data_IF_462801625993
#
_entry.id   IF_462801625993
#
_cell.length_a   1.000
_cell.length_b   1.000
_cell.length_c   1.000
_cell.angle_alpha   90.00
_cell.angle_beta   90.00
_cell.angle_gamma   90.00
#
_symmetry.space_group_name_H-M   'P 1'
#
loop_
_entity.id
_entity.type
_entity.pdbx_description
1 polymer ?
#
# COMPACT_ATOMS: atom_id res chain seq x y z
N UNK A 1 24.25 -2.42 -0.70
CA UNK A 1 22.86 -2.13 -0.22
C UNK A 1 22.23 -1.76 -0.99
N UNK A 2 21.04 -2.44 -1.29
CA UNK A 2 20.33 -2.75 -2.36
C UNK A 2 19.39 -1.99 -2.32
N UNK A 3 20.07 -1.08 -3.86
CA UNK A 3 19.23 -0.37 -5.08
C UNK A 3 18.04 0.13 -5.12
N UNK A 4 17.93 1.02 -3.93
CA UNK A 4 16.88 2.09 -4.04
C UNK A 4 17.28 3.64 -4.88
N UNK A 5 16.96 3.81 -5.38
CA UNK A 5 17.35 5.25 -6.62
C UNK A 5 17.06 6.35 -5.53
N UNK A 6 16.65 6.60 -4.38
CA UNK A 6 16.47 7.66 -3.38
C UNK A 6 17.58 7.94 -3.15
N UNK A 7 17.19 9.61 -3.70
CA UNK A 7 17.85 10.61 -3.41
C UNK A 7 18.19 11.34 -1.77
N UNK A 8 19.47 12.08 -1.58
CA UNK A 8 19.65 12.43 -0.28
C UNK A 8 18.51 13.25 0.89
N UNK A 9 17.64 14.15 -0.16
CA UNK A 9 16.38 14.71 -0.05
C UNK A 9 15.01 13.73 0.23
N UNK A 10 14.88 12.83 -0.75
CA UNK A 10 14.12 11.63 -0.27
C UNK A 10 13.49 11.14 0.87
N UNK A 11 15.45 10.41 1.12
CA UNK A 11 15.23 10.33 2.40
C UNK A 11 15.10 10.87 3.78
N UNK A 12 15.57 12.33 3.54
CA UNK A 12 14.77 13.19 4.24
C UNK A 12 13.24 13.38 4.82
N UNK A 13 12.71 13.31 3.53
CA UNK A 13 11.41 13.32 3.52
C UNK A 13 10.47 12.06 3.91
N UNK A 14 11.40 10.94 3.67
CA UNK A 14 10.72 9.71 4.21
C UNK A 14 10.55 9.58 5.76
N UNK A 15 12.04 9.93 5.87
CA UNK A 15 12.32 9.81 7.50
C UNK A 15 11.38 10.95 8.75
N UNK A 16 11.30 11.84 7.84
CA UNK A 16 10.25 13.16 8.62
C UNK A 16 8.81 12.72 8.62
N UNK A 17 8.07 12.06 7.59
CA UNK A 17 7.12 11.66 7.59
C UNK A 17 6.88 10.47 8.49
N UNK A 18 7.77 9.53 8.98
CA UNK A 18 7.49 8.80 10.15
C UNK A 18 7.90 9.13 11.85
N UNK A 19 7.93 10.43 11.92
CA UNK A 19 8.48 11.18 12.87
C UNK A 19 9.61 10.51 13.63
N UNK A 20 10.60 9.79 12.79
CA UNK A 20 11.25 8.75 13.59
C UNK A 20 12.85 9.03 13.01
N UNK A 21 12.99 10.25 12.66
CA UNK A 21 14.44 11.11 11.83
C UNK A 21 15.53 10.48 13.05
N UNK A 22 15.18 10.65 14.22
CA UNK A 22 16.13 10.99 15.10
C UNK A 22 17.30 10.01 15.47
N UNK A 23 15.89 8.61 15.36
CA UNK A 23 16.48 7.33 15.43
C UNK A 23 17.41 6.99 14.61
N UNK A 24 17.54 8.00 13.37
CA UNK A 24 18.68 7.19 12.32
C UNK A 24 19.93 7.97 12.60
N UNK A 25 21.30 7.43 12.54
CA UNK A 25 22.42 7.80 11.97
C UNK A 25 22.95 7.49 10.89
N UNK A 26 23.28 8.09 9.98
CA UNK A 26 24.10 7.90 8.75
C UNK A 26 25.61 7.64 9.04
N UNK A 27 26.36 6.26 8.22
CA UNK A 27 28.13 6.24 7.97
C UNK A 27 28.34 7.11 7.33
N UNK A 28 29.60 7.65 7.30
CA UNK A 28 30.51 8.59 6.19
C UNK A 28 30.03 7.90 4.58
N UNK A 29 30.19 6.87 4.77
CA UNK A 29 29.92 6.37 3.61
C UNK A 29 28.93 6.02 2.90
N UNK A 30 27.71 6.00 3.96
CA UNK A 30 26.14 6.29 3.25
C UNK A 30 26.03 7.62 3.24
N UNK A 31 26.43 8.47 3.62
CA UNK A 31 25.99 10.18 2.96
C UNK A 31 26.87 10.07 1.70
N UNK A 32 28.39 9.66 1.29
CA UNK A 32 28.82 9.98 0.08
C UNK A 32 27.90 9.29 -0.96
N UNK A 33 27.59 8.28 -0.71
CA UNK A 33 26.75 7.38 -1.88
C UNK A 33 25.36 8.16 -1.73
N UNK A 34 24.57 8.29 -1.08
CA UNK A 34 22.96 9.33 -1.28
C UNK A 34 23.64 10.87 -1.58
N UNK A 35 24.51 11.03 -1.62
CA UNK A 35 25.06 12.46 -2.50
C UNK A 35 25.62 12.33 -3.91
N UNK A 36 26.09 10.71 -4.25
CA UNK A 36 26.53 10.69 -5.59
C UNK A 36 25.41 10.70 -6.47
N UNK A 37 24.19 10.38 -6.02
CA UNK A 37 22.79 9.95 -7.36
C UNK A 37 22.39 10.91 -7.81
N UNK A 38 22.30 12.56 -6.79
CA UNK A 38 21.59 13.29 -6.73
C UNK A 38 22.45 14.09 -8.17
N UNK A 39 24.23 13.86 -8.60
CA UNK A 39 24.50 14.63 -9.45
C UNK A 39 24.45 14.15 -10.69
N UNK A 40 24.38 12.64 -10.40
CA UNK A 40 24.23 11.63 -12.07
C UNK A 40 22.46 12.04 -12.78
N UNK A 41 21.76 12.29 -11.96
CA UNK A 41 20.59 12.82 -12.44
C UNK A 41 20.10 14.04 -12.92
N UNK A 42 21.16 14.65 -12.59
CA UNK A 42 21.24 16.72 -13.25
C UNK A 42 21.95 16.57 -14.50
N UNK A 43 22.87 16.00 -14.44
CA UNK A 43 23.74 15.40 -16.01
C UNK A 43 22.94 14.76 -17.42
N UNK A 44 22.09 14.24 -16.77
CA UNK A 44 20.86 13.82 -17.48
C UNK A 44 19.90 14.74 -18.65
N UNK A 45 20.02 16.21 -18.00
CA UNK A 45 18.95 17.09 -18.72
C UNK A 45 19.45 18.24 -19.09
N UNK A 46 20.89 18.52 -19.13
CA UNK A 46 21.23 19.54 -20.46
C UNK A 46 21.98 19.02 -21.43
N UNK A 47 21.93 18.17 -22.17
CA UNK A 47 22.74 17.63 -22.93
C UNK A 47 21.60 17.06 -24.35
N UNK A 48 20.78 17.02 -24.01
CA UNK A 48 19.76 16.56 -25.54
C UNK A 48 18.89 17.26 -26.46
N UNK A 49 19.90 18.42 -27.07
CA UNK A 49 19.64 18.94 -28.17
C UNK A 49 20.72 19.15 -29.03
N UNK A 50 20.03 18.28 -30.06
CA UNK A 50 20.84 17.83 -31.64
C UNK A 50 21.71 16.84 -31.59
N UNK A 51 21.54 15.63 -31.36
CA UNK A 51 21.80 14.54 -32.80
C UNK A 51 20.37 14.57 -33.57
N UNK A 52 20.56 14.10 -34.60
CA UNK A 52 19.63 14.03 -35.93
C UNK A 52 20.61 12.48 -36.30
N UNK A 53 20.50 11.74 -35.90
CA UNK A 53 20.43 10.61 -35.77
C UNK A 53 19.13 9.84 -35.99
N UNK A 54 19.00 9.22 -37.61
CA UNK A 54 18.05 8.34 -38.39
C UNK A 54 17.83 7.33 -37.56
N UNK A 55 17.68 7.20 -36.36
CA UNK A 55 17.24 6.20 -35.80
C UNK A 55 16.17 5.34 -36.10
N UNK A 56 16.09 4.55 -36.97
CA UNK A 56 14.91 3.94 -37.58
C UNK A 56 13.83 3.61 -36.44
N UNK A 57 12.79 3.98 -36.49
CA UNK A 57 12.25 3.55 -35.35
C UNK A 57 11.87 1.87 -35.33
N UNK A 58 12.17 1.54 -34.31
CA UNK A 58 11.42 -0.23 -34.51
C UNK A 58 9.57 -0.22 -35.31
N UNK A 59 9.82 -0.82 -35.88
CA UNK A 59 8.20 -1.46 -36.21
C UNK A 59 7.37 -1.60 -34.72
N UNK A 60 6.25 -0.83 -34.81
CA UNK A 60 4.93 -0.89 -33.88
C UNK A 60 3.96 -2.34 -34.26
N UNK A 61 4.26 -2.94 -33.41
CA UNK A 61 3.00 -3.96 -33.90
C UNK A 61 1.69 -3.88 -33.69
N UNK A 62 0.53 -4.04 -34.37
CA UNK A 62 -0.60 -3.91 -34.72
C UNK A 62 -1.35 -4.61 -33.25
N UNK A 63 -1.89 -3.86 -32.16
CA UNK A 63 -2.26 -5.20 -31.00
C UNK A 63 -3.66 -4.47 -31.53
N UNK A 64 -4.33 -3.88 -31.76
CA UNK A 64 -5.64 -4.03 -31.77
C UNK A 64 -6.13 -3.52 -33.28
N UNK A 65 -7.34 -4.09 -33.73
CA UNK A 65 -8.58 -3.65 -35.10
C UNK A 65 -9.12 -3.28 -35.29
N UNK A 66 -8.97 -1.35 -34.31
CA UNK A 66 -10.31 -0.05 -34.33
C UNK A 66 -9.47 0.50 -35.42
N UNK A 67 -8.31 0.59 -36.13
CA UNK A 67 -8.35 1.12 -37.07
C UNK A 67 -8.34 0.66 -38.61
N UNK A 68 -8.88 -1.01 -38.46
CA UNK A 68 -8.16 -2.16 -39.29
C UNK A 68 -6.98 -2.31 -39.61
N UNK A 69 -6.92 -3.86 -40.11
CA UNK A 69 -5.64 -4.64 -40.19
C UNK A 69 -5.68 -5.75 -39.18
N UNK A 70 -5.08 -6.86 -40.34
CA UNK A 70 -5.23 -8.41 -39.06
C UNK A 70 -4.47 -7.93 -38.35
N UNK A 71 -4.55 -8.33 -36.59
CA UNK A 71 -3.88 -8.93 -35.75
C UNK A 71 -3.70 -10.25 -35.57
N UNK A 72 -2.11 -10.73 -35.62
CA UNK A 72 -2.08 -11.92 -34.81
C UNK A 72 -1.79 -11.85 -33.67
N UNK A 73 -2.34 -12.53 -32.68
CA UNK A 73 -2.55 -12.83 -31.04
C UNK A 73 -0.98 -13.25 -31.49
N UNK A 74 -0.48 -13.97 -31.69
CA UNK A 74 0.78 -14.48 -31.33
C UNK A 74 1.62 -13.29 -31.09
N UNK A 75 1.40 -12.87 -32.47
CA UNK A 75 2.46 -11.24 -32.66
C UNK A 75 2.08 -10.37 -31.30
N UNK A 76 1.04 -10.15 -31.21
CA UNK A 76 0.61 -9.11 -30.27
C UNK A 76 1.35 -9.68 -28.30
N UNK A 77 0.78 -11.36 -28.14
CA UNK A 77 1.14 -11.43 -27.01
C UNK A 77 2.87 -11.47 -26.90
N UNK A 78 3.80 -11.53 -27.58
CA UNK A 78 5.16 -11.40 -27.58
C UNK A 78 5.33 -10.00 -27.51
N UNK A 79 4.86 -8.91 -27.50
CA UNK A 79 5.06 -7.96 -26.70
C UNK A 79 4.72 -6.78 -25.52
N UNK A 80 5.54 -6.71 -24.66
CA UNK A 80 5.38 -5.86 -23.30
C UNK A 80 4.73 -4.79 -23.25
N UNK A 81 3.94 -4.65 -22.61
CA UNK A 81 2.91 -3.84 -22.80
C UNK A 81 2.86 -2.83 -21.21
N UNK A 82 3.38 -2.10 -21.36
CA UNK A 82 3.62 -0.72 -20.35
C UNK A 82 2.40 0.11 -20.36
N UNK A 83 1.62 0.21 -19.61
CA UNK A 83 0.43 1.07 -19.72
C UNK A 83 1.01 2.25 -19.01
N UNK A 84 1.53 2.13 -17.70
CA UNK A 84 2.34 3.14 -16.99
C UNK A 84 1.30 4.58 -16.18
N UNK A 85 0.51 4.85 -17.71
CA UNK A 85 -0.44 6.39 -16.69
C UNK A 85 -1.20 5.69 -15.95
N UNK A 86 -1.88 4.31 -16.30
CA UNK A 86 -3.31 4.49 -15.75
C UNK A 86 -3.06 3.77 -14.36
N UNK A 87 -4.67 4.15 -13.27
CA UNK A 87 -3.82 3.60 -11.97
C UNK A 87 -4.66 2.32 -11.62
N UNK A 88 -5.75 1.74 -12.24
CA UNK A 88 -6.30 0.31 -12.78
C UNK A 88 -5.88 -0.39 -13.64
N UNK A 89 -5.18 0.20 -14.26
CA UNK A 89 -4.37 -0.68 -16.08
C UNK A 89 -5.66 -0.43 -17.23
N UNK A 90 -5.39 -0.83 -18.11
CA UNK A 90 -6.13 -0.75 -19.45
C UNK A 90 -7.58 -0.87 -19.50
N UNK A 91 -8.03 -2.10 -18.79
CA UNK A 91 -9.35 -2.00 -18.58
C UNK A 91 -9.58 -3.08 -17.59
N UNK A 92 -11.05 -2.84 -17.19
CA UNK A 92 -11.25 -3.09 -15.40
C UNK A 92 -12.89 -3.69 -16.16
N UNK A 93 -13.47 -4.49 -15.84
CA UNK A 93 -14.35 -5.79 -16.34
C UNK A 93 -15.31 -4.19 -15.42
N UNK A 94 -16.44 -4.17 -15.75
CA UNK A 94 -17.50 -3.27 -15.36
C UNK A 94 -18.43 -3.64 -14.21
N UNK A 95 -19.15 -4.77 -14.14
CA UNK A 95 -19.17 -5.71 -13.08
C UNK A 95 -18.54 -5.72 -11.60
N UNK A 96 -16.81 -5.71 -11.95
CA UNK A 96 -16.28 -5.45 -10.48
C UNK A 96 -16.07 -4.10 -10.73
N UNK A 97 -16.15 -3.09 -11.42
CA UNK A 97 -16.25 -1.83 -11.46
C UNK A 97 -17.12 -1.27 -10.53
N UNK A 98 -18.33 -1.49 -10.70
CA UNK A 98 -19.29 -1.13 -9.59
C UNK A 98 -19.30 -1.57 -8.76
N UNK A 99 -19.16 -3.40 -8.14
CA UNK A 99 -18.94 -3.68 -7.24
C UNK A 99 -17.64 -3.68 -6.15
N UNK A 100 -16.64 -2.21 -6.47
CA UNK A 100 -15.67 -2.07 -5.68
C UNK A 100 -15.86 -1.00 -4.71
N UNK A 101 -15.35 -1.43 -3.55
CA UNK A 101 -14.99 -0.21 -2.59
C UNK A 101 -14.38 0.93 -2.67
N UNK A 102 -14.78 1.82 -2.78
CA UNK A 102 -13.81 3.73 -2.69
C UNK A 102 -13.31 3.87 -1.63
N UNK A 103 -13.53 3.28 -0.28
CA UNK A 103 -12.53 3.28 0.99
C UNK A 103 -11.36 2.49 0.60
N UNK A 104 -11.20 1.27 0.42
CA UNK A 104 -9.99 0.60 -0.24
C UNK A 104 -9.63 0.97 -0.73
N UNK A 105 -9.97 1.23 -2.06
CA UNK A 105 -9.08 1.62 -3.03
C UNK A 105 -8.66 3.43 -2.60
N UNK A 106 -9.16 3.81 -2.21
CA UNK A 106 -8.30 5.22 -1.59
C UNK A 106 -7.15 5.14 -0.21
N UNK A 107 -7.81 4.46 0.55
CA UNK A 107 -6.47 3.89 1.15
C UNK A 107 -5.40 2.60 0.49
N UNK A 108 -5.52 2.01 -0.18
CA UNK A 108 -4.76 1.89 -1.36
C UNK A 108 -3.70 2.43 -2.02
N UNK A 109 -4.63 3.94 -2.53
CA UNK A 109 -3.79 4.42 -3.39
C UNK A 109 -2.81 5.64 -2.50
N UNK A 110 -3.57 5.82 -1.24
CA UNK A 110 -2.66 6.68 -0.22
C UNK A 110 -1.50 5.91 0.00
N UNK A 111 -1.26 4.97 0.25
CA UNK A 111 -0.38 3.59 0.73
C UNK A 111 0.61 3.50 -0.44
N UNK A 112 -0.02 3.35 -1.75
CA UNK A 112 1.03 3.49 -3.47
C UNK A 112 1.84 4.57 -3.49
N UNK A 113 0.85 5.87 -3.60
CA UNK A 113 1.64 6.81 -4.48
C UNK A 113 2.21 7.34 -3.49
N UNK A 114 1.63 8.41 -2.37
CA UNK A 114 1.99 8.96 -1.39
C UNK A 114 2.92 8.43 -0.34
N UNK A 115 2.32 7.17 -0.07
CA UNK A 115 3.21 7.29 1.11
C UNK A 115 4.35 5.90 0.98
N UNK A 116 4.73 6.02 0.01
CA UNK A 116 5.61 5.06 -1.07
C UNK A 116 7.18 5.26 -0.31
N UNK A 117 7.36 6.31 -0.61
CA UNK A 117 8.99 7.10 -0.08
C UNK A 117 9.15 6.53 1.47
N UNK A 118 8.22 6.93 2.28
CA UNK A 118 7.99 6.28 3.75
C UNK A 118 8.41 5.05 3.96
N UNK A 119 7.68 4.06 3.13
CA UNK A 119 7.58 3.06 3.72
C UNK A 119 8.94 2.42 3.03
N UNK A 120 9.42 3.10 2.04
CA UNK A 120 10.89 2.58 1.54
C UNK A 120 11.71 2.63 2.40
N UNK A 121 11.83 3.95 2.91
CA UNK A 121 12.88 4.46 3.59
C UNK A 121 12.71 4.08 5.32
N UNK A 122 11.52 3.27 5.28
CA UNK A 122 11.02 2.47 6.51
C UNK A 122 12.10 1.07 6.27
N UNK A 123 11.70 0.69 5.29
CA UNK A 123 12.32 -0.44 4.83
C UNK A 123 13.59 -1.03 4.79
N UNK A 124 14.48 0.34 4.01
CA UNK A 124 15.98 0.12 4.45
C UNK A 124 16.37 0.55 5.38
N UNK A 125 16.13 1.81 6.24
CA UNK A 125 16.92 2.20 7.49
C UNK A 125 16.33 2.05 8.72
N UNK A 126 14.96 1.44 9.07
CA UNK A 126 14.55 0.99 10.44
C UNK A 126 14.18 -0.37 10.30
N UNK A 127 14.10 -1.27 9.04
CA UNK A 127 13.38 -2.63 9.10
C UNK A 127 14.86 -3.51 9.96
N UNK A 128 15.66 -3.19 10.34
CA UNK A 128 17.17 -3.83 11.00
C UNK A 128 16.98 -3.44 12.32
N UNK A 129 16.34 -2.15 12.57
CA UNK A 129 15.68 -2.24 14.49
C UNK A 129 14.83 -2.96 14.66
N UNK A 130 14.46 -4.45 14.78
CA UNK A 130 13.74 -4.95 14.78
C UNK A 130 12.29 -4.69 15.93
N UNK A 131 11.35 -4.98 15.19
CA UNK A 131 9.99 -4.55 15.58
C UNK A 131 8.79 -3.39 14.68
N UNK A 132 8.69 -3.66 13.81
CA UNK A 132 7.29 -3.39 13.23
C UNK A 132 6.67 -3.99 12.49
N UNK A 133 6.50 -5.57 12.76
CA UNK A 133 5.37 -5.98 11.90
C UNK A 133 4.02 -5.42 12.52
N UNK A 134 3.45 -4.12 11.75
CA UNK A 134 2.30 -4.30 11.78
C UNK A 134 1.37 -5.23 11.85
N UNK A 135 0.75 -5.58 12.78
CA UNK A 135 -0.46 -6.35 12.40
C UNK A 135 -1.77 -5.93 11.75
N UNK A 136 -1.81 -6.48 10.21
CA UNK A 136 -2.63 -5.90 9.09
C UNK A 136 -4.17 -7.33 9.70
N UNK A 137 -4.65 -6.92 11.38
CA UNK A 137 -5.91 -7.36 11.04
C UNK A 137 -6.76 -7.46 9.72
N UNK A 138 -6.69 -8.17 9.21
CA UNK A 138 -7.93 -8.42 8.31
C UNK A 138 -8.10 -10.10 9.22
N UNK A 139 -9.10 -9.38 9.72
CA UNK A 139 -10.31 -10.23 10.84
C UNK A 139 -11.33 -10.84 9.25
N UNK A 140 -11.52 -11.65 8.73
CA UNK A 140 -12.00 -12.72 7.67
C UNK A 140 -11.25 -14.06 8.46
N UNK A 141 -12.27 -13.76 9.91
CA UNK A 141 -12.15 -14.93 10.81
C UNK A 141 -13.34 -16.02 10.57
N UNK A 142 -13.70 -16.80 9.93
CA UNK A 142 -14.53 -17.92 9.90
C UNK A 142 -14.23 -18.72 11.49
N UNK A 143 -14.99 -18.77 12.43
CA UNK A 143 -14.89 -19.57 13.48
C UNK A 143 -14.71 -20.33 13.48
N UNK A 144 -13.32 -21.66 13.74
CA UNK A 144 -13.29 -22.88 14.45
C UNK A 144 -12.35 -22.65 15.53
N UNK A 145 -13.51 -22.46 16.52
CA UNK A 145 -12.86 -23.34 18.28
C UNK A 145 -11.45 -23.13 18.70
N UNK A 146 -11.03 -22.62 19.38
CA UNK A 146 -10.60 -22.48 20.56
C UNK A 146 -10.53 -21.15 21.63
N UNK A 147 -10.42 -21.65 23.16
CA UNK A 147 -11.15 -21.40 24.09
C UNK A 147 -10.03 -19.78 24.42
N UNK A 148 -10.06 -18.49 23.85
CA UNK A 148 -9.15 -18.07 24.24
C UNK A 148 -10.21 -16.77 24.69
N UNK A 149 -10.00 -16.65 26.11
CA UNK A 149 -10.80 -15.43 26.94
C UNK A 149 -11.61 -14.46 25.92
N UNK A 150 -12.79 -14.54 25.88
CA UNK A 150 -13.75 -13.88 25.49
C UNK A 150 -14.13 -12.78 26.59
N UNK A 151 -14.18 -11.35 25.91
CA UNK A 151 -14.52 -10.31 27.42
C UNK A 151 -16.03 -10.69 26.94
N UNK A 152 -16.80 -10.97 28.50
CA UNK A 152 -17.97 -11.52 28.49
C UNK A 152 -18.53 -9.95 28.93
N UNK A 153 -19.73 -9.84 27.86
CA UNK A 153 -20.38 -8.79 28.20
C UNK A 153 -21.54 -8.76 29.29
N UNK A 154 -21.41 -8.09 30.51
CA UNK A 154 -22.10 -8.28 31.64
C UNK A 154 -22.95 -6.65 31.74
N UNK A 155 -24.58 -7.05 31.82
CA UNK A 155 -25.30 -6.43 32.05
C UNK A 155 -25.74 -6.16 34.05
N UNK A 156 -25.81 -4.78 34.33
CA UNK A 156 -25.82 -4.80 35.73
C UNK A 156 -27.42 -4.41 35.99
N UNK A 157 -28.12 -4.78 36.92
CA UNK A 157 -29.33 -3.93 37.76
C UNK A 157 -28.55 -3.16 38.23
N UNK A 158 -29.49 -1.43 38.15
CA UNK A 158 -29.21 -0.73 38.90
C UNK A 158 -29.42 -0.72 40.72
N UNK A 159 -30.26 -1.15 40.82
CA UNK A 159 -30.87 -1.15 41.42
C UNK A 159 -30.48 -2.25 42.88
N UNK A 160 -30.72 -3.79 42.02
CA UNK A 160 -30.49 -4.42 43.42
C UNK A 160 -28.45 -5.11 43.30
N UNK A 161 -27.69 -4.59 42.08
CA UNK A 161 -26.37 -5.03 41.40
C UNK A 161 -26.58 -6.71 40.85
N UNK A 162 -27.67 -7.01 40.87
CA UNK A 162 -28.28 -8.51 39.74
C UNK A 162 -27.03 -8.11 38.83
N UNK A 163 -26.23 -9.61 38.44
CA UNK A 163 -25.83 -9.63 37.01
C UNK A 163 -25.77 -10.70 35.84
N UNK A 164 -26.42 -10.18 34.72
CA UNK A 164 -27.08 -10.51 33.65
C UNK A 164 -25.93 -10.77 32.38
N UNK A 165 -25.74 -12.18 32.34
CA UNK A 165 -24.75 -12.72 31.49
C UNK A 165 -25.36 -13.46 30.28
N UNK A 166 -24.36 -13.58 28.80
CA UNK A 166 -25.34 -14.56 28.28
C UNK A 166 -25.95 -13.85 26.59
N UNK A 167 -26.52 -13.93 25.80
CA UNK A 167 -27.57 -13.51 24.93
C UNK A 167 -28.53 -12.56 25.08
N UNK A 168 -29.49 -13.82 26.17
CA UNK A 168 -30.56 -13.68 26.72
C UNK A 168 -30.66 -12.17 27.88
N UNK A 169 -29.12 -11.47 27.85
CA UNK A 169 -29.57 -10.71 29.09
C UNK A 169 -29.95 -9.35 29.14
N UNK A 170 -30.40 -9.00 28.01
CA UNK A 170 -31.40 -7.75 28.37
C UNK A 170 -33.13 -8.21 28.66
N UNK A 171 -33.25 -9.82 28.01
CA UNK A 171 -34.87 -10.22 28.32
C UNK A 171 -34.55 -10.79 30.13
N UNK A 172 -33.48 -11.14 30.39
CA UNK A 172 -33.36 -11.41 31.93
C UNK A 172 -33.20 -10.10 32.32
N UNK A 173 -33.24 -9.08 32.22
CA UNK A 173 -33.21 -7.89 33.00
C UNK A 173 -34.91 -6.88 33.19
N UNK A 174 -35.34 -7.34 32.01
CA UNK A 174 -36.74 -6.74 31.69
C UNK A 174 -37.72 -7.34 32.67
N UNK A 175 -37.43 -9.02 32.74
CA UNK A 175 -38.51 -9.88 33.81
C UNK A 175 -38.08 -9.84 35.22
N UNK A 176 -36.62 -9.03 35.42
CA UNK A 176 -36.28 -9.43 36.61
C UNK A 176 -37.16 -7.87 37.27
N UNK A 177 -38.13 -8.73 38.46
CA UNK A 177 -38.19 -8.19 39.56
C UNK A 177 -37.01 -7.33 40.37
N UNK A 178 -36.69 -6.22 40.77
CA UNK A 178 -35.89 -6.15 42.12
C UNK A 178 -36.97 -6.19 43.54
N UNK A 179 -36.84 -7.05 44.28
CA UNK A 179 -37.40 -7.06 45.46
C UNK A 179 -36.35 -5.48 46.46
N UNK A 180 -37.21 -4.53 46.46
CA UNK A 180 -36.70 -3.33 47.64
C UNK A 180 -35.88 -3.77 48.92
#
# INVERSE_FOLDING_TARGET
MSGSNMGYYDVLAGLSALEKSSQVVFSATELQQLTQQSDATDKGIEGSENSKAKVSKPKRVAVHGYLGGKVSLADAAQVEYEVGHSLLGSYVPRQQLEALSSVDFSHHFHRTLECKAALETHDVFLAGAGQLSLPFQSHIESPRNSEAKRKRKVIICKRCQSRFIGPHRRSQLREHACVD
#
